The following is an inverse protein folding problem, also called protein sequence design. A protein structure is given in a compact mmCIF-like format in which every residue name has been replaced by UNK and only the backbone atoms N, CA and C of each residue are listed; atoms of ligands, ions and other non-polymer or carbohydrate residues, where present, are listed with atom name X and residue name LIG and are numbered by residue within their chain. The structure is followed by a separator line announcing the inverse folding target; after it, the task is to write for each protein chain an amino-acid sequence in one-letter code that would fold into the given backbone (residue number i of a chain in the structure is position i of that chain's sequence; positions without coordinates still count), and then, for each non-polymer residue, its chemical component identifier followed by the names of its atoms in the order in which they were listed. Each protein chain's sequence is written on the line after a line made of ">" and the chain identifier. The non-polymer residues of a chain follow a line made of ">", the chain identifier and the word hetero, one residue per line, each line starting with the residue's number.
data_IF_102394886573
#
_entry.id   IF_102394886573
#
_cell.length_a   1.000
_cell.length_b   1.000
_cell.length_c   1.000
_cell.angle_alpha   90.00
_cell.angle_beta   90.00
_cell.angle_gamma   90.00
#
_symmetry.space_group_name_H-M   'P 1'
#
loop_
_entity.id
_entity.type
_entity.pdbx_description
1 polymer ?
#
# COMPACT_ATOMS: atom_id res chain seq x y z
N UNK A 1 -20.48 -11.00 14.98
CA UNK A 1 -20.12 -11.75 16.56
C UNK A 1 -19.20 -11.28 17.31
N UNK A 2 -19.83 -10.97 19.28
CA UNK A 2 -19.37 -10.46 19.81
C UNK A 2 -18.06 -11.58 20.40
N UNK A 3 -16.64 -10.98 20.54
CA UNK A 3 -15.73 -11.95 21.09
C UNK A 3 -16.14 -12.00 22.93
N UNK A 4 -15.96 -13.51 22.82
CA UNK A 4 -16.39 -13.84 24.17
C UNK A 4 -15.54 -13.24 24.93
N UNK A 5 -16.31 -12.48 26.03
CA UNK A 5 -15.09 -11.63 27.19
C UNK A 5 -15.23 -9.69 27.00
N UNK A 6 -15.37 -9.76 25.71
CA UNK A 6 -15.13 -8.58 25.06
C UNK A 6 -16.27 -7.30 26.51
N UNK A 7 -17.40 -8.18 26.67
CA UNK A 7 -18.68 -7.05 27.34
C UNK A 7 -17.74 -6.74 28.78
N UNK A 8 -16.83 -7.46 29.28
CA UNK A 8 -16.09 -7.13 30.77
C UNK A 8 -15.41 -5.87 30.35
N UNK A 9 -15.03 -5.65 29.27
CA UNK A 9 -14.08 -4.97 28.93
C UNK A 9 -14.41 -3.03 29.53
N UNK A 10 -13.47 -2.45 29.87
CA UNK A 10 -13.95 -0.78 30.31
C UNK A 10 -13.93 -0.42 28.88
N UNK A 11 -14.64 0.71 28.65
CA UNK A 11 -15.18 1.55 27.20
C UNK A 11 -13.83 1.46 26.52
N UNK A 12 -12.80 2.30 26.88
CA UNK A 12 -12.01 2.57 26.30
C UNK A 12 -11.06 1.60 25.58
N UNK A 13 -11.43 0.69 26.19
CA UNK A 13 -10.54 -1.02 25.94
C UNK A 13 -11.10 -1.86 24.76
N UNK A 14 -12.48 -1.80 25.03
CA UNK A 14 -13.60 -2.12 24.12
C UNK A 14 -13.55 -1.47 22.40
N UNK A 15 -13.30 -0.28 22.51
CA UNK A 15 -13.30 0.87 21.48
C UNK A 15 -11.37 0.18 20.95
N UNK A 16 -10.49 0.39 21.63
CA UNK A 16 -9.45 -0.63 21.03
C UNK A 16 -9.79 -1.94 20.63
N UNK A 17 -10.43 -2.48 21.09
CA UNK A 17 -10.43 -3.90 20.49
C UNK A 17 -11.30 -3.99 19.49
N UNK A 18 -12.60 -3.49 19.25
CA UNK A 18 -13.39 -2.94 18.29
C UNK A 18 -12.89 -2.12 16.66
N UNK A 19 -11.74 -1.05 17.19
CA UNK A 19 -10.99 -0.86 16.34
C UNK A 19 -10.02 -1.90 15.81
N UNK A 20 -8.91 -2.44 16.36
CA UNK A 20 -8.31 -3.44 16.20
C UNK A 20 -9.04 -4.90 14.78
N UNK A 21 -10.13 -4.66 15.68
CA UNK A 21 -11.10 -5.83 14.77
C UNK A 21 -11.39 -5.76 13.41
N UNK A 22 -11.77 -4.26 13.50
CA UNK A 22 -12.46 -3.71 11.83
C UNK A 22 -10.87 -2.96 11.15
N UNK A 23 -10.00 -3.14 11.60
CA UNK A 23 -8.76 -2.81 10.79
C UNK A 23 -8.22 -4.30 10.26
N UNK A 24 -8.00 -5.20 11.42
CA UNK A 24 -7.80 -6.93 10.79
C UNK A 24 -8.56 -7.13 9.82
N UNK A 25 -10.04 -7.13 10.01
CA UNK A 25 -11.37 -7.58 9.32
C UNK A 25 -11.22 -6.47 8.17
N UNK A 26 -10.95 -5.12 7.49
CA UNK A 26 -10.76 -5.03 6.43
C UNK A 26 -9.10 -5.31 6.00
N UNK A 27 -8.26 -5.93 6.17
CA UNK A 27 -6.98 -6.26 6.13
C UNK A 27 -7.54 -7.79 5.20
N UNK A 28 -8.09 -8.40 5.80
CA UNK A 28 -8.04 -9.83 5.50
C UNK A 28 -9.22 -9.81 4.21
N UNK A 29 -10.35 -8.84 4.26
CA UNK A 29 -10.90 -8.56 3.33
C UNK A 29 -10.22 -8.56 2.09
N UNK A 30 -9.86 -7.56 1.88
CA UNK A 30 -8.55 -6.71 0.77
C UNK A 30 -8.09 -7.99 0.17
N UNK A 31 -7.16 -8.63 0.96
CA UNK A 31 -6.16 -9.61 0.91
C UNK A 31 -7.30 -10.95 0.14
N UNK A 32 -8.26 -11.32 0.71
CA UNK A 32 -9.03 -12.67 0.32
C UNK A 32 -9.50 -12.15 -1.19
N UNK A 33 -10.10 -10.37 -1.28
CA UNK A 33 -10.17 -10.41 -2.89
C UNK A 33 -9.61 -10.52 -4.22
N UNK A 34 -7.89 -9.64 -3.31
CA UNK A 34 -6.61 -10.27 -4.17
C UNK A 34 -6.81 -11.69 -4.80
N UNK A 35 -7.03 -12.63 -3.48
CA UNK A 35 -6.98 -14.11 -4.18
C UNK A 35 -8.11 -14.42 -5.18
N UNK A 36 -9.08 -14.01 -5.17
CA UNK A 36 -10.49 -14.35 -6.03
C UNK A 36 -9.97 -13.42 -6.84
N UNK A 37 -9.50 -12.29 -7.09
CA UNK A 37 -8.93 -11.83 -8.63
C UNK A 37 -7.85 -12.34 -9.24
N UNK A 38 -7.20 -13.55 -8.48
CA UNK A 38 -6.17 -14.15 -8.61
C UNK A 38 -6.87 -15.56 -9.62
N UNK A 39 -7.53 -15.94 -8.87
CA UNK A 39 -8.29 -17.08 -9.35
C UNK A 39 -9.23 -17.49 -10.18
N UNK A 40 -9.78 -15.88 -10.32
CA UNK A 40 -10.82 -15.66 -11.30
C UNK A 40 -10.84 -14.78 -12.30
N UNK A 41 -9.76 -15.03 -13.11
CA UNK A 41 -9.34 -14.20 -14.66
C UNK A 41 -10.65 -14.08 -15.58
N UNK A 42 -11.71 -15.15 -15.39
CA UNK A 42 -12.83 -14.81 -15.87
C UNK A 42 -13.63 -14.00 -15.67
N UNK A 43 -14.64 -13.04 -16.55
CA UNK A 43 -15.61 -12.26 -15.88
C UNK A 43 -16.60 -12.69 -15.09
N UNK A 44 -16.33 -13.80 -14.74
CA UNK A 44 -17.29 -14.37 -13.53
C UNK A 44 -17.59 -13.16 -12.41
N UNK A 45 -18.64 -13.30 -11.89
CA UNK A 45 -19.22 -12.66 -10.75
C UNK A 45 -18.42 -12.85 -9.30
N UNK A 46 -17.74 -12.19 -8.89
CA UNK A 46 -16.27 -12.12 -7.90
C UNK A 46 -17.38 -12.95 -6.64
N UNK A 47 -16.80 -13.86 -6.32
CA UNK A 47 -17.34 -14.74 -5.20
C UNK A 47 -15.73 -14.69 -3.90
N UNK A 48 -15.90 -13.92 -3.04
CA UNK A 48 -14.76 -14.49 -1.51
C UNK A 48 -15.60 -15.54 -1.01
N UNK A 49 -14.72 -16.57 -1.13
CA UNK A 49 -15.38 -17.76 0.04
C UNK A 49 -14.64 -17.94 1.30
N UNK A 50 -15.27 -19.04 2.00
CA UNK A 50 -14.60 -19.49 3.52
C UNK A 50 -13.28 -19.47 3.06
N UNK A 51 -12.47 -20.59 1.83
CA UNK A 51 -11.41 -20.68 1.66
C UNK A 51 -10.66 -19.38 1.41
N UNK A 52 -10.46 -19.04 1.14
CA UNK A 52 -9.98 -17.65 0.58
C UNK A 52 -9.89 -16.66 2.16
N UNK A 53 -10.57 -16.54 2.66
CA UNK A 53 -10.27 -16.28 3.85
C UNK A 53 -9.60 -16.82 4.56
N UNK A 54 -9.60 -17.81 4.76
CA UNK A 54 -8.15 -18.69 5.91
C UNK A 54 -7.13 -18.54 5.24
N UNK A 55 -6.86 -18.92 3.50
CA UNK A 55 -5.59 -18.22 3.24
C UNK A 55 -5.45 -17.09 3.24
N UNK A 56 -5.95 -15.72 3.22
CA UNK A 56 -5.35 -14.86 3.82
C UNK A 56 -4.80 -14.72 4.85
N UNK A 57 -5.92 -14.99 5.84
CA UNK A 57 -5.01 -15.23 7.21
C UNK A 57 -3.62 -15.77 7.31
N UNK A 58 -3.40 -16.60 6.57
CA UNK A 58 -2.61 -17.42 6.82
C UNK A 58 -1.28 -16.68 5.87
N UNK A 59 -1.65 -16.11 4.83
CA UNK A 59 -0.35 -15.12 3.65
C UNK A 59 -0.20 -13.98 5.07
N UNK A 60 -1.47 -13.33 5.63
CA UNK A 60 -1.00 -12.20 6.87
C UNK A 60 0.08 -12.63 7.67
N UNK A 61 -0.37 -13.80 8.67
CA UNK A 61 0.44 -14.35 9.80
C UNK A 61 1.66 -14.56 9.24
N UNK A 62 2.19 -15.17 7.83
CA UNK A 62 3.26 -15.51 7.70
C UNK A 62 3.96 -14.24 7.11
N UNK A 63 3.26 -13.00 7.25
CA UNK A 63 3.89 -11.51 6.28
C UNK A 63 3.56 -10.86 4.78
N UNK A 64 3.38 -12.55 4.09
CA UNK A 64 3.61 -11.89 2.71
C UNK A 64 2.03 -11.25 2.60
N UNK A 65 1.16 -11.02 3.10
CA UNK A 65 -0.16 -9.87 3.00
C UNK A 65 0.00 -8.73 3.67
N UNK A 66 1.00 -7.99 2.95
CA UNK A 66 1.36 -6.62 3.20
C UNK A 66 0.20 -5.73 2.54
N UNK A 67 -1.71 -5.51 3.75
CA UNK A 67 -2.21 -4.37 3.87
C UNK A 67 -1.66 -3.33 3.99
N UNK A 68 -1.10 -2.64 2.99
CA UNK A 68 -1.29 -1.22 3.49
C UNK A 68 -0.24 -0.29 2.74
N UNK A 69 0.40 -0.83 1.82
CA UNK A 69 1.59 0.03 1.06
C UNK A 69 1.27 0.33 -0.15
N UNK A 70 0.25 -0.10 -1.02
CA UNK A 70 -0.45 0.17 -2.29
C UNK A 70 -0.09 1.66 -2.84
N UNK A 71 -1.13 2.62 -1.11
CA UNK A 71 -1.27 3.56 -1.95
C UNK A 71 0.08 4.58 -1.60
N UNK A 72 0.36 4.65 -0.60
CA UNK A 72 2.08 5.21 0.01
C UNK A 72 2.97 4.77 -1.40
N UNK A 73 3.31 3.58 -2.10
CA UNK A 73 3.37 3.16 -3.47
C UNK A 73 3.04 3.59 -4.62
N UNK A 74 2.34 4.13 -4.53
CA UNK A 74 1.47 4.39 -5.84
C UNK A 74 1.91 6.33 -5.68
N UNK A 75 1.86 6.86 -4.57
CA UNK A 75 2.28 8.38 -4.26
C UNK A 75 4.01 8.60 -4.74
N UNK A 76 4.78 7.42 -3.94
CA UNK A 76 6.23 7.46 -4.60
C UNK A 76 6.43 7.32 -5.95
N UNK A 77 5.85 6.48 -6.52
CA UNK A 77 5.84 6.33 -8.07
C UNK A 77 5.38 7.44 -8.70
N UNK A 78 4.19 8.35 -8.69
CA UNK A 78 3.67 8.92 -9.04
C UNK A 78 4.89 10.40 -8.51
N UNK A 79 5.42 10.87 -7.52
CA UNK A 79 6.20 11.78 -7.39
C UNK A 79 7.83 11.27 -8.02
N UNK A 80 7.95 10.21 -8.30
CA UNK A 80 9.61 9.69 -9.29
C UNK A 80 9.08 10.46 -10.61
N UNK A 81 7.88 10.13 -11.00
CA UNK A 81 7.50 10.82 -12.36
C UNK A 81 7.44 12.07 -12.73
N UNK A 82 6.73 12.78 -11.92
CA UNK A 82 7.16 14.48 -11.85
C UNK A 82 8.15 14.46 -11.91
N UNK A 83 9.26 14.51 -10.68
CA UNK A 83 10.98 14.46 -10.73
C UNK A 83 11.48 14.63 -11.87
N UNK A 84 11.30 13.30 -12.65
CA UNK A 84 12.00 12.77 -14.05
C UNK A 84 11.20 13.53 -14.77
N UNK A 85 10.11 14.14 -15.26
CA UNK A 85 9.47 14.97 -16.30
C UNK A 85 10.17 16.16 -15.77
N UNK A 86 9.86 16.88 -14.66
CA UNK A 86 10.87 18.06 -14.70
C UNK A 86 12.10 18.13 -14.92
N UNK A 87 13.09 17.03 -14.11
CA UNK A 87 14.48 16.89 -14.59
C UNK A 87 14.51 17.65 -16.10
N UNK A 88 13.70 16.17 -17.05
CA UNK A 88 13.76 16.42 -18.62
C UNK A 88 13.56 18.11 -19.01
N UNK A 89 12.84 18.80 -18.53
CA UNK A 89 12.71 20.02 -18.80
C UNK A 89 14.09 20.94 -18.29
N UNK A 90 14.74 20.75 -17.25
CA UNK A 90 15.90 21.69 -17.04
C UNK A 90 17.07 20.49 -17.66
N UNK A 91 16.70 19.27 -17.97
CA UNK A 91 18.20 18.72 -19.08
C UNK A 91 18.08 19.21 -20.54
N UNK A 92 17.62 20.58 -21.20
CA UNK A 92 17.03 21.27 -22.19
C UNK A 92 17.75 22.42 -22.19
N UNK A 93 18.33 22.40 -20.95
CA UNK A 93 18.84 24.16 -20.58
C UNK A 93 20.53 23.80 -19.62
N UNK A 94 20.75 22.40 -20.09
CA UNK A 94 22.31 22.19 -19.43
C UNK A 94 23.34 22.88 -19.69
N UNK A 95 23.51 23.59 -20.40
CA UNK A 95 24.13 24.73 -20.63
C UNK A 95 24.36 25.76 -19.94
N UNK A 96 23.35 26.43 -18.96
CA UNK A 96 23.40 26.79 -17.94
C UNK A 96 23.31 26.44 -16.42
N UNK A 97 23.94 27.73 -15.91
CA UNK A 97 24.23 26.77 -14.47
C UNK A 97 22.78 26.79 -13.23
N UNK A 98 22.12 27.40 -13.34
CA UNK A 98 20.61 27.17 -13.25
C UNK A 98 20.01 25.57 -13.80
N UNK A 99 19.88 25.48 -14.88
CA UNK A 99 19.87 24.04 -15.31
C UNK A 99 20.53 22.96 -15.06
N UNK A 100 21.31 22.99 -15.01
CA UNK A 100 22.25 21.99 -14.38
C UNK A 100 22.01 21.73 -12.72
N UNK A 101 22.15 22.96 -11.86
CA UNK A 101 21.30 22.62 -10.60
C UNK A 101 20.14 22.21 -10.92
N UNK A 102 19.28 22.45 -11.28
CA UNK A 102 17.85 21.92 -11.21
C UNK A 102 18.02 20.03 -11.50
N UNK A 103 18.51 20.02 -12.53
CA UNK A 103 18.70 18.73 -12.99
C UNK A 103 19.36 18.15 -12.17
N UNK A 104 20.41 18.08 -11.42
CA UNK A 104 21.07 17.62 -10.27
C UNK A 104 19.77 17.22 -8.83
N UNK A 105 18.75 18.56 -8.71
CA UNK A 105 17.98 18.25 -7.34
C UNK A 105 16.91 17.50 -8.01
N UNK A 106 16.55 17.27 -9.60
CA UNK A 106 15.56 16.91 -9.50
C UNK A 106 16.01 15.18 -9.81
N UNK A 107 17.29 14.60 -10.09
CA UNK A 107 17.70 13.82 -9.84
C UNK A 107 17.59 13.29 -8.55
N UNK A 108 18.19 13.61 -7.75
CA UNK A 108 18.31 13.75 -6.48
C UNK A 108 17.06 12.80 -5.59
N UNK A 109 16.38 13.64 -5.73
CA UNK A 109 14.49 13.84 -5.50
C UNK A 109 14.09 12.28 -6.01
N UNK A 110 13.95 12.68 -7.42
CA UNK A 110 14.03 11.11 -8.32
C UNK A 110 14.56 9.62 -7.28
N UNK A 111 16.05 9.34 -6.67
CA UNK A 111 16.25 8.28 -6.23
C UNK A 111 16.00 8.44 -4.70
N UNK A 112 15.61 9.57 -4.09
CA UNK A 112 15.01 9.59 -3.01
C UNK A 112 13.62 8.77 -2.89
N UNK A 113 12.85 9.52 -4.19
CA UNK A 113 11.16 8.57 -3.77
C UNK A 113 11.48 7.11 -4.32
N UNK A 114 12.22 6.84 -5.07
CA UNK A 114 12.85 5.49 -5.20
C UNK A 114 13.28 4.35 -4.29
N UNK A 115 14.38 4.63 -3.64
CA UNK A 115 14.60 4.62 -2.40
C UNK A 115 13.76 4.03 -1.09
N UNK A 116 12.47 4.85 -0.90
CA UNK A 116 11.65 5.08 -0.12
C UNK A 116 10.97 4.00 -0.69
N UNK A 117 10.32 4.14 -1.54
CA UNK A 117 9.36 3.42 -2.28
C UNK A 117 9.86 1.44 -2.72
N UNK A 118 11.23 1.59 -2.14
CA UNK A 118 11.40 -0.06 -2.40
C UNK A 118 11.65 -0.60 -1.02
N UNK A 119 11.76 0.59 0.04
CA UNK A 119 12.38 -0.17 1.68
C UNK A 119 10.61 -0.11 2.33
N UNK A 120 10.11 0.00 1.32
CA UNK A 120 8.04 -0.51 1.71
C UNK A 120 7.75 -1.43 1.14
#
# INVERSE_FOLDING_TARGET
>A
MVVPGASDLHGATHQALAEALAKHGRALLNEASRLEAAANPGLAAPMITPGMIHDAETLQRIGYAQSGKAADRRNWMLGSLAATFVGGFFTNNLTEPWGAIGFVVCGALALAFFNKGSQT
#
